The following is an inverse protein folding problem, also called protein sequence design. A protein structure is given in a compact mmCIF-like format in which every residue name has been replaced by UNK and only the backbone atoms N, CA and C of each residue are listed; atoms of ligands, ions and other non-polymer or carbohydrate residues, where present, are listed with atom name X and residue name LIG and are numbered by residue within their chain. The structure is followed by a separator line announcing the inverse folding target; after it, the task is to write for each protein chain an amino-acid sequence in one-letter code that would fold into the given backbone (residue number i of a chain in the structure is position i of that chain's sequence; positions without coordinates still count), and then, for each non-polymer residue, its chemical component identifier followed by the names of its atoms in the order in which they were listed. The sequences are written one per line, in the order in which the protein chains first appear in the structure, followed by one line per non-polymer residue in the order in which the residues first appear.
data_IF_796684758364
#
_entry.id   IF_796684758364
#
_cell.length_a   1.000
_cell.length_b   1.000
_cell.length_c   1.000
_cell.angle_alpha   90.00
_cell.angle_beta   90.00
_cell.angle_gamma   90.00
#
_symmetry.space_group_name_H-M   'P 1'
#
loop_
_entity.id
_entity.type
_entity.pdbx_description
1 polymer ?
#
# COMPACT_ATOMS: atom_id res chain seq x y z
N UNK A 1 -7.35 -12.15 -13.19
CA UNK A 1 -8.55 -12.07 -12.04
C UNK A 1 -7.79 -11.92 -10.95
N UNK A 2 -6.77 -12.64 -10.14
CA UNK A 2 -6.21 -12.42 -8.91
C UNK A 2 -5.73 -11.23 -8.34
N UNK A 3 -5.23 -10.09 -9.39
CA UNK A 3 -4.73 -8.96 -9.00
C UNK A 3 -5.88 -8.11 -8.45
N UNK A 4 -7.19 -8.37 -9.11
CA UNK A 4 -8.42 -7.51 -8.61
C UNK A 4 -8.89 -8.36 -7.21
N UNK A 5 -8.98 -9.27 -7.13
CA UNK A 5 -9.25 -10.20 -5.92
C UNK A 5 -8.56 -9.49 -4.63
N UNK A 6 -6.74 -9.71 -4.79
CA UNK A 6 -5.77 -8.76 -4.11
C UNK A 6 -6.46 -7.66 -3.50
N UNK A 7 -6.70 -6.69 -4.62
CA UNK A 7 -6.92 -5.33 -4.11
C UNK A 7 -8.37 -5.51 -3.15
N UNK A 8 -9.14 -6.04 -3.22
CA UNK A 8 -10.70 -6.36 -2.61
C UNK A 8 -10.02 -6.98 -1.02
N UNK A 9 -9.40 -7.93 -1.40
CA UNK A 9 -8.90 -8.39 0.16
C UNK A 9 -7.96 -7.74 1.01
N UNK A 10 -7.54 -6.95 0.33
CA UNK A 10 -6.52 -5.77 1.23
C UNK A 10 -7.33 -4.82 1.31
N UNK A 11 -8.03 -4.73 0.75
CA UNK A 11 -8.77 -3.39 1.16
C UNK A 11 -9.85 -3.90 2.07
N UNK A 12 -10.32 -5.26 2.33
CA UNK A 12 -11.64 -5.77 3.47
C UNK A 12 -10.68 -5.69 4.65
N UNK A 13 -9.13 -6.25 4.59
CA UNK A 13 -8.34 -6.71 5.72
C UNK A 13 -8.23 -5.19 6.29
N UNK A 14 -7.62 -4.07 5.58
CA UNK A 14 -7.18 -3.28 5.85
C UNK A 14 -8.32 -2.07 6.72
N UNK A 15 -9.10 -2.35 6.42
CA UNK A 15 -10.70 -1.60 6.87
C UNK A 15 -11.18 -2.19 8.07
N UNK A 16 -10.42 -3.72 8.28
CA UNK A 16 -11.27 -4.70 9.69
C UNK A 16 -10.49 -3.49 11.19
N UNK A 17 -12.07 -3.51 11.63
CA UNK A 17 -11.56 -2.43 12.98
C UNK A 17 -10.19 -3.22 14.33
N UNK A 18 -10.36 -3.89 13.98
CA UNK A 18 -8.90 -4.89 14.56
C UNK A 18 -7.74 -4.47 14.45
N UNK A 19 -7.19 -4.23 12.85
CA UNK A 19 -6.19 -3.91 12.39
C UNK A 19 -6.34 -2.67 12.11
N UNK A 20 -7.65 -1.80 11.45
CA UNK A 20 -7.03 -0.52 11.45
C UNK A 20 -6.91 0.49 12.92
N UNK A 21 -7.54 -0.17 14.18
CA UNK A 21 -7.17 0.55 15.01
C UNK A 21 -5.60 0.97 15.64
N UNK A 22 -4.94 -0.47 14.85
CA UNK A 22 -3.44 -0.37 15.00
C UNK A 22 -2.65 0.64 14.39
N UNK A 23 -1.90 1.98 15.08
CA UNK A 23 -1.07 3.16 14.20
C UNK A 23 -0.08 2.19 13.14
N UNK A 24 0.28 1.26 13.53
CA UNK A 24 1.22 0.44 12.50
C UNK A 24 0.30 0.26 10.97
N UNK A 25 -0.39 -0.10 11.49
CA UNK A 25 -1.81 -0.45 10.31
C UNK A 25 -2.02 0.90 9.61
N UNK A 26 -2.09 1.44 10.50
CA UNK A 26 -2.68 3.05 9.90
C UNK A 26 -1.06 3.79 8.93
N UNK A 27 -0.15 3.10 9.15
CA UNK A 27 0.53 4.00 8.32
C UNK A 27 1.35 2.89 7.06
N UNK A 28 0.84 2.06 7.51
CA UNK A 28 1.13 0.94 5.96
C UNK A 28 -0.48 0.77 4.98
N UNK A 29 -1.35 0.97 5.38
CA UNK A 29 -2.08 1.14 4.13
C UNK A 29 -3.42 2.31 4.74
N UNK A 30 -3.04 3.19 5.47
CA UNK A 30 -3.64 4.62 5.73
C UNK A 30 -2.60 5.61 4.68
N UNK A 31 -3.17 7.34 4.64
CA UNK A 31 -2.09 8.30 4.55
C UNK A 31 -1.65 8.52 5.59
N UNK A 32 -0.07 8.69 6.01
CA UNK A 32 0.08 9.51 7.49
C UNK A 32 -0.24 11.17 7.01
N UNK A 33 -0.32 11.58 6.78
CA UNK A 33 -0.57 12.99 7.21
C UNK A 33 -2.35 13.00 7.32
N UNK A 34 -2.75 12.48 7.71
CA UNK A 34 -4.08 12.04 7.68
C UNK A 34 -3.98 11.95 9.30
N UNK A 35 -3.41 11.14 10.11
CA UNK A 35 -3.11 11.34 11.43
C UNK A 35 -1.35 11.40 12.42
N UNK A 36 -1.02 11.90 11.67
CA UNK A 36 0.12 12.08 12.78
C UNK A 36 0.91 13.74 12.92
N UNK A 37 -0.02 14.25 13.48
CA UNK A 37 -0.24 15.71 14.31
C UNK A 37 1.46 16.50 13.32
N UNK A 38 2.49 15.97 14.04
CA UNK A 38 3.56 16.34 13.19
C UNK A 38 3.95 16.55 11.59
N UNK A 39 2.87 15.78 10.97
CA UNK A 39 3.46 16.39 9.64
C UNK A 39 2.79 17.07 8.96
N UNK A 40 3.06 18.19 8.13
CA UNK A 40 2.60 19.24 7.61
C UNK A 40 1.36 18.64 6.68
N UNK A 41 0.13 18.68 6.94
CA UNK A 41 -1.31 18.21 6.08
C UNK A 41 -1.07 18.57 4.84
N UNK A 42 -1.18 20.26 4.39
CA UNK A 42 -0.72 20.65 3.09
C UNK A 42 0.70 19.90 2.50
N UNK A 43 1.45 19.37 2.73
CA UNK A 43 2.25 19.01 2.16
C UNK A 43 2.10 18.28 0.29
N UNK A 44 2.29 18.47 -0.35
CA UNK A 44 2.42 17.73 -1.53
C UNK A 44 3.69 16.24 -1.59
N UNK A 45 4.39 16.39 -0.53
CA UNK A 45 5.28 15.91 0.15
C UNK A 45 5.24 14.60 0.59
N UNK A 46 4.32 15.12 1.84
CA UNK A 46 4.02 13.84 2.88
C UNK A 46 3.10 13.29 2.72
N UNK A 47 2.56 12.42 1.78
CA UNK A 47 1.45 11.54 1.26
C UNK A 47 2.17 10.23 1.37
N UNK A 48 1.31 9.48 1.17
CA UNK A 48 1.65 7.75 0.72
C UNK A 48 1.79 7.38 -0.39
N UNK A 49 1.23 8.39 -1.58
CA UNK A 49 1.73 7.83 -2.61
C UNK A 49 3.16 8.17 -2.87
N UNK A 50 3.54 9.05 -2.18
CA UNK A 50 5.12 9.47 -2.62
C UNK A 50 5.96 8.06 -1.67
N UNK A 51 5.77 8.12 0.06
CA UNK A 51 6.50 7.34 0.68
C UNK A 51 5.77 5.94 0.72
N UNK A 52 5.36 5.53 -0.13
CA UNK A 52 4.97 4.05 -0.81
C UNK A 52 6.73 2.90 -0.80
N UNK A 53 6.18 2.21 -0.48
CA UNK A 53 7.12 1.12 -0.61
C UNK A 53 7.20 0.19 -1.71
N UNK A 54 8.16 0.39 -2.77
CA UNK A 54 7.56 -0.44 -3.88
C UNK A 54 8.42 -1.77 -3.89
N UNK A 55 8.27 -2.67 -4.61
CA UNK A 55 8.84 -4.16 -5.63
C UNK A 55 10.35 -3.62 -5.81
N UNK A 56 11.33 -4.48 -5.70
CA UNK A 56 12.22 -4.16 -6.60
C UNK A 56 12.34 -4.83 -7.20
N UNK A 57 12.64 -4.91 -8.64
CA UNK A 57 12.68 -5.87 -9.99
C UNK A 57 13.68 -6.48 -9.44
N UNK A 58 13.48 -7.79 -10.06
CA UNK A 58 14.53 -8.65 -10.27
C UNK A 58 14.05 -10.01 -11.08
N UNK A 59 15.01 -10.01 -12.04
CA UNK A 59 14.84 -11.75 -13.01
C UNK A 59 14.35 -12.52 -13.27
N UNK A 60 13.82 -12.99 -11.98
CA UNK A 60 12.52 -13.86 -11.76
C UNK A 60 11.21 -13.15 -11.97
N UNK A 61 11.10 -12.11 -11.40
CA UNK A 61 9.73 -11.00 -11.56
C UNK A 61 9.66 -11.15 -12.93
N UNK A 62 10.66 -10.68 -14.09
CA UNK A 62 10.65 -10.32 -15.21
C UNK A 62 10.24 -11.83 -16.12
N UNK A 63 10.59 -12.53 -15.69
CA UNK A 63 10.09 -13.71 -16.44
C UNK A 63 8.81 -14.54 -15.67
N UNK A 64 8.18 -14.29 -14.61
CA UNK A 64 6.92 -14.25 -14.42
C UNK A 64 6.05 -13.47 -15.23
N UNK A 65 6.31 -12.20 -15.59
CA UNK A 65 5.45 -11.21 -16.22
C UNK A 65 5.72 -11.74 -18.01
N UNK A 66 6.64 -12.02 -18.52
CA UNK A 66 6.79 -12.96 -19.61
C UNK A 66 5.58 -14.29 -20.05
N UNK A 67 5.93 -14.53 -18.68
CA UNK A 67 5.21 -16.14 -18.95
C UNK A 67 3.68 -15.81 -18.60
N UNK A 68 2.96 -14.80 -17.49
CA UNK A 68 1.39 -14.28 -17.67
C UNK A 68 1.05 -13.76 -18.92
N UNK A 69 2.05 -13.06 -20.19
CA UNK A 69 1.59 -12.47 -21.08
C UNK A 69 1.48 -12.80 -22.61
N UNK A 70 1.58 -14.23 -22.10
CA UNK A 70 2.05 -15.47 -23.50
C UNK A 70 0.41 -15.82 -23.44
#
# INVERSE_FOLDING_TARGET
HLDKTLLTVSMLISQNERISSNPVAKIIYGDPASFLPQLHQKSVVHCSKIWSCRKKITVEYLQHVVEQKN
#
